data_IF_252638289298
#
_entry.id   IF_252638289298
#
_cell.length_a   1.000
_cell.length_b   1.000
_cell.length_c   1.000
_cell.angle_alpha   90.00
_cell.angle_beta   90.00
_cell.angle_gamma   90.00
#
_symmetry.space_group_name_H-M   'P 1'
#
loop_
_entity.id
_entity.type
_entity.pdbx_description
1 polymer ?
#
# COMPACT_ATOMS: atom_id res chain seq x y z
N UNK A 1 -0.17 -14.83 20.59
CA UNK A 1 -0.99 -13.91 19.92
C UNK A 1 -0.69 -12.86 21.55
N UNK A 2 -0.36 -11.50 21.19
CA UNK A 2 -0.52 -10.48 21.85
C UNK A 2 -1.53 -10.20 22.50
N UNK A 3 -2.00 -9.33 23.95
CA UNK A 3 -3.13 -8.97 24.40
C UNK A 3 -3.74 -8.10 23.22
N UNK A 4 -2.92 -7.24 22.91
CA UNK A 4 -3.45 -5.98 21.80
C UNK A 4 -4.16 -6.89 20.34
N UNK A 5 -3.19 -8.08 19.94
CA UNK A 5 -3.93 -8.42 18.58
C UNK A 5 -5.13 -9.11 18.91
N UNK A 6 -5.31 -9.77 20.04
CA UNK A 6 -6.90 -10.79 20.47
C UNK A 6 -7.44 -9.14 20.26
N UNK A 7 -7.75 -8.03 21.62
CA UNK A 7 -8.42 -7.12 21.38
C UNK A 7 -9.01 -6.29 19.89
N UNK A 8 -7.93 -6.28 18.61
CA UNK A 8 -8.28 -6.04 17.57
C UNK A 8 -8.97 -7.10 16.61
N UNK A 9 -8.69 -8.54 16.67
CA UNK A 9 -9.50 -9.26 16.61
C UNK A 9 -10.88 -9.63 16.74
N UNK A 10 -10.72 -9.22 18.02
CA UNK A 10 -12.48 -9.04 18.64
C UNK A 10 -13.20 -8.04 18.28
N UNK A 11 -12.75 -7.34 17.82
CA UNK A 11 -12.95 -5.67 17.02
C UNK A 11 -13.64 -5.97 15.69
N UNK A 12 -12.37 -6.74 14.86
CA UNK A 12 -13.29 -7.21 13.81
C UNK A 12 -13.92 -7.84 13.26
N UNK A 13 -13.67 -8.65 14.64
CA UNK A 13 -15.07 -9.58 14.08
C UNK A 13 -16.87 -9.25 14.16
N UNK A 14 -17.15 -8.26 14.75
CA UNK A 14 -17.97 -7.39 14.94
C UNK A 14 -18.04 -6.28 14.26
N UNK A 15 -17.67 -5.89 13.27
CA UNK A 15 -16.94 -4.60 12.57
C UNK A 15 -18.38 -5.05 11.12
N UNK A 16 -18.94 -4.39 10.67
CA UNK A 16 -20.02 -4.88 10.17
C UNK A 16 -19.07 -4.16 8.58
N UNK A 17 -18.13 -3.40 8.37
CA UNK A 17 -17.40 -3.51 7.21
C UNK A 17 -16.35 -4.38 6.85
N UNK A 18 -15.67 -5.39 7.83
CA UNK A 18 -15.01 -6.78 8.17
C UNK A 18 -15.91 -7.48 7.16
N UNK A 19 -17.03 -7.92 8.13
CA UNK A 19 -17.74 -8.82 8.02
C UNK A 19 -18.58 -8.67 6.62
N UNK A 20 -18.96 -7.84 5.62
CA UNK A 20 -18.92 -7.55 4.12
C UNK A 20 -18.19 -7.65 3.41
N UNK A 21 -16.38 -7.62 3.91
CA UNK A 21 -15.29 -7.78 2.81
C UNK A 21 -14.88 -9.27 2.98
N UNK A 22 -14.88 -9.34 4.09
CA UNK A 22 -14.77 -11.28 4.54
C UNK A 22 -15.69 -11.99 3.32
N UNK A 23 -16.63 -11.47 3.45
CA UNK A 23 -17.85 -12.11 2.20
C UNK A 23 -17.82 -12.31 1.07
N UNK A 24 -17.21 -10.97 0.80
CA UNK A 24 -17.29 -10.18 -0.82
C UNK A 24 -15.98 -11.29 -0.92
N UNK A 25 -14.82 -11.35 -0.44
CA UNK A 25 -13.93 -12.01 -0.58
C UNK A 25 -13.78 -13.53 -0.59
N UNK A 26 -15.04 -14.24 0.32
CA UNK A 26 -15.24 -15.14 -0.09
C UNK A 26 -16.39 -15.94 -1.22
N UNK A 27 -16.97 -14.66 -1.39
CA UNK A 27 -17.84 -15.16 -2.81
C UNK A 27 -17.13 -14.99 -4.01
N UNK A 28 -15.58 -14.40 -4.36
CA UNK A 28 -14.78 -14.32 -5.71
C UNK A 28 -13.97 -15.88 -5.24
N UNK A 29 -13.33 -16.17 -3.69
CA UNK A 29 -12.37 -17.49 -3.92
C UNK A 29 -13.73 -18.88 -3.83
N UNK A 30 -14.52 -18.61 -3.60
CA UNK A 30 -15.78 -19.79 -3.90
C UNK A 30 -15.70 -20.64 -5.33
N UNK A 31 -15.05 -19.36 -5.98
CA UNK A 31 -15.67 -20.18 -7.57
C UNK A 31 -14.87 -21.01 -7.77
N UNK A 32 -13.51 -21.02 -7.19
CA UNK A 32 -12.55 -22.06 -7.22
C UNK A 32 -12.82 -22.90 -7.18
N UNK A 33 -12.76 -24.29 -7.96
CA UNK A 33 -13.08 -25.59 -6.87
C UNK A 33 -11.75 -25.92 -6.20
N UNK A 34 -10.54 -25.33 -6.05
CA UNK A 34 -9.53 -26.35 -4.95
C UNK A 34 -9.54 -25.17 -4.09
N UNK A 35 -10.60 -24.20 -3.47
CA UNK A 35 -11.02 -23.38 -2.70
C UNK A 35 -11.62 -23.76 -1.24
N UNK A 36 -11.11 -23.87 -0.16
CA UNK A 36 -10.88 -24.12 0.95
C UNK A 36 -11.41 -23.66 2.17
N UNK A 37 -12.01 -22.74 2.50
CA UNK A 37 -12.22 -21.93 3.52
C UNK A 37 -11.38 -22.22 4.71
N UNK A 38 -11.28 -23.69 5.73
CA UNK A 38 -10.57 -23.80 6.77
C UNK A 38 -8.77 -23.95 6.22
N UNK A 39 -8.37 -23.89 4.90
CA UNK A 39 -7.13 -24.01 4.61
C UNK A 39 -6.88 -22.25 4.51
N UNK A 40 -7.89 -21.59 4.16
CA UNK A 40 -7.59 -20.24 3.67
C UNK A 40 -7.37 -19.59 4.92
N UNK A 41 -8.38 -19.79 6.15
CA UNK A 41 -7.92 -18.80 6.98
C UNK A 41 -6.86 -19.44 8.21
N UNK A 42 -6.75 -20.87 7.77
CA UNK A 42 -5.12 -21.57 8.41
C UNK A 42 -4.03 -20.56 7.74
N UNK A 43 -4.22 -20.46 6.83
CA UNK A 43 -3.14 -19.31 5.56
C UNK A 43 -3.11 -18.06 6.56
N UNK A 44 -4.26 -17.23 6.21
CA UNK A 44 -4.32 -15.93 6.58
C UNK A 44 -3.80 -15.60 8.54
N UNK A 45 -4.13 -16.65 9.29
CA UNK A 45 -3.66 -16.77 10.96
C UNK A 45 -1.71 -16.96 10.52
N UNK A 46 -1.57 -17.46 9.25
CA UNK A 46 -0.17 -17.67 9.43
C UNK A 46 0.57 -16.51 9.13
N UNK A 47 0.09 -15.72 8.01
CA UNK A 47 0.12 -14.52 7.76
C UNK A 47 0.41 -13.15 8.39
N UNK A 48 -0.96 -13.25 9.43
CA UNK A 48 -0.69 -12.33 10.68
C UNK A 48 -0.04 -12.69 12.16
N UNK A 49 0.83 -13.46 12.14
CA UNK A 49 1.60 -14.12 13.21
C UNK A 49 3.25 -13.59 13.26
N UNK A 50 3.01 -13.22 14.65
CA UNK A 50 3.90 -12.03 14.52
C UNK A 50 3.70 -10.36 14.36
N UNK A 51 2.77 -10.11 13.64
CA UNK A 51 2.46 -9.06 13.22
C UNK A 51 1.64 -8.23 14.46
N UNK A 52 1.93 -6.92 14.20
CA UNK A 52 1.43 -5.73 15.26
C UNK A 52 -0.24 -5.48 14.50
N UNK A 53 -1.28 -6.18 14.75
CA UNK A 53 -2.31 -5.52 14.07
C UNK A 53 -2.97 -4.16 14.70
N UNK A 54 -3.22 -3.10 13.61
CA UNK A 54 -3.51 -1.48 14.48
C UNK A 54 -5.10 -1.41 13.64
N UNK A 55 -5.34 -0.80 14.72
CA UNK A 55 -6.84 0.03 14.19
C UNK A 55 -6.29 1.24 13.40
N UNK A 56 -6.56 1.80 12.82
CA UNK A 56 -6.41 3.05 11.98
C UNK A 56 -7.89 3.85 11.52
N UNK A 57 -8.34 4.82 12.02
CA UNK A 57 -9.71 4.62 11.50
C UNK A 57 -11.03 3.95 11.36
N UNK A 58 -11.60 3.86 10.54
CA UNK A 58 -11.95 2.45 9.94
C UNK A 58 -11.38 1.24 9.39
N UNK A 59 -10.30 1.36 9.05
CA UNK A 59 -9.58 0.35 8.77
C UNK A 59 -8.73 -0.60 9.48
N UNK A 60 -7.88 -1.51 9.39
CA UNK A 60 -7.36 -2.57 10.38
C UNK A 60 -5.78 -2.30 9.65
N UNK A 61 -5.10 -2.43 9.84
CA UNK A 61 -3.34 -2.68 9.21
C UNK A 61 -3.26 -4.61 9.64
N UNK A 62 -3.13 -4.79 9.05
CA UNK A 62 -2.53 -6.33 9.15
C UNK A 62 -1.23 -7.03 9.12
N UNK A 63 -0.70 -6.05 8.06
CA UNK A 63 0.99 -5.82 7.69
C UNK A 63 1.18 -5.37 7.20
N UNK A 64 2.35 -4.79 7.22
CA UNK A 64 2.64 -3.34 6.28
C UNK A 64 2.97 -3.78 4.40
N UNK A 65 2.89 -5.10 4.20
CA UNK A 65 3.46 -5.32 3.35
C UNK A 65 1.61 -5.88 2.65
N UNK A 66 0.69 -5.54 3.28
CA UNK A 66 -0.74 -5.51 2.83
C UNK A 66 -1.65 -4.26 3.03
N UNK A 67 -2.40 -3.93 1.74
CA UNK A 67 -3.05 -3.00 1.92
C UNK A 67 -4.12 -2.92 3.26
N UNK A 68 -4.51 -2.02 3.23
CA UNK A 68 -5.64 -1.84 4.91
C UNK A 68 -6.80 -2.64 4.68
N UNK A 69 -7.00 -3.27 5.41
CA UNK A 69 -8.59 -3.76 5.86
C UNK A 69 -9.25 -3.37 6.47
N UNK A 70 -11.05 -3.80 6.59
CA UNK A 70 -11.89 -3.73 4.53
C UNK A 70 -11.12 -2.01 3.52
N UNK A 71 -10.62 -2.78 2.35
CA UNK A 71 -10.62 -1.32 1.55
C UNK A 71 -10.73 -2.04 0.07
N UNK A 72 -11.06 -1.16 -1.03
CA UNK A 72 -11.14 -1.32 -1.84
C UNK A 72 -9.62 -1.93 -2.43
N UNK A 73 -8.63 -1.44 -2.56
CA UNK A 73 -7.60 -1.66 -2.67
C UNK A 73 -7.13 -3.08 -2.11
N UNK A 74 -7.39 -3.59 -0.66
CA UNK A 74 -7.25 -4.96 -0.58
C UNK A 74 -7.98 -5.57 -1.37
N UNK A 75 -9.30 -5.88 -2.01
CA UNK A 75 -10.11 -6.14 -2.61
C UNK A 75 -9.03 -6.36 -3.97
N UNK A 76 -8.70 -5.43 -4.94
CA UNK A 76 -7.60 -5.27 -5.97
C UNK A 76 -7.17 -6.26 -5.50
N UNK A 77 -6.20 -6.39 -4.79
CA UNK A 77 -4.84 -7.38 -4.49
C UNK A 77 -5.41 -8.89 -4.53
N UNK A 78 -6.61 -9.04 -4.09
CA UNK A 78 -7.32 -10.45 -4.32
C UNK A 78 -7.68 -10.79 -6.07
N UNK A 79 -7.92 -9.63 -6.90
CA UNK A 79 -8.19 -9.55 -7.91
C UNK A 79 -6.87 -9.98 -9.13
N UNK A 80 -5.92 -9.71 -9.07
CA UNK A 80 -4.88 -8.85 -9.86
C UNK A 80 -3.75 -10.01 -9.97
N UNK A 81 -4.86 -11.01 -10.92
CA UNK A 81 -4.58 -12.00 -11.80
C UNK A 81 -5.22 -11.59 -13.12
N UNK A 82 -4.48 -12.78 -14.14
CA UNK A 82 -4.90 -12.30 -15.55
C UNK A 82 -6.27 -12.93 -16.08
N UNK A 83 -6.95 -13.41 -15.25
CA UNK A 83 -8.13 -14.01 -15.87
C UNK A 83 -9.34 -14.09 -14.37
N UNK A 84 -10.16 -13.77 -14.38
CA UNK A 84 -10.94 -13.72 -13.19
C UNK A 84 -11.46 -15.39 -13.29
N UNK A 85 -10.57 -16.47 -13.28
CA UNK A 85 -10.69 -17.31 -13.29
C UNK A 85 -9.78 -18.31 -12.19
N UNK A 86 -10.36 -19.04 -11.32
CA UNK A 86 -9.42 -19.63 -10.27
C UNK A 86 -8.68 -18.96 -9.35
N UNK A 87 -9.41 -17.87 -8.98
CA UNK A 87 -8.27 -16.75 -8.19
C UNK A 87 -7.37 -17.36 -7.23
N UNK A 88 -8.24 -18.24 -6.75
CA UNK A 88 -7.72 -18.37 -5.09
C UNK A 88 -6.35 -19.75 -5.78
N UNK A 89 -6.23 -20.53 -6.74
CA UNK A 89 -5.15 -21.53 -6.80
C UNK A 89 -4.13 -20.34 -7.44
N UNK A 90 -4.20 -19.33 -8.64
CA UNK A 90 -3.73 -18.16 -8.99
C UNK A 90 -2.73 -17.50 -8.05
N UNK A 91 -3.47 -17.16 -6.81
CA UNK A 91 -2.87 -16.16 -5.70
C UNK A 91 -2.08 -17.18 -5.07
N UNK A 92 -2.22 -18.15 -4.47
CA UNK A 92 -1.15 -19.42 -3.90
C UNK A 92 -0.13 -19.45 -4.71
N UNK A 93 0.09 -19.68 -6.70
CA UNK A 93 1.26 -19.87 -7.15
C UNK A 93 1.82 -18.82 -7.79
N UNK A 94 1.10 -16.68 -7.27
CA UNK A 94 1.58 -15.72 -7.77
C UNK A 94 1.76 -15.67 -9.12
N UNK A 95 0.70 -16.10 -9.71
CA UNK A 95 -0.14 -15.75 -10.92
C UNK A 95 -1.08 -14.36 -10.82
N UNK A 96 0.08 -13.27 -11.38
CA UNK A 96 -0.83 -11.84 -11.14
C UNK A 96 -0.34 -10.65 -11.92
N UNK A 97 -1.70 -10.11 -12.24
CA UNK A 97 -1.16 -9.09 -13.54
C UNK A 97 -0.23 -8.36 -13.48
N UNK A 98 -0.10 -7.15 -11.34
CA UNK A 98 0.54 -6.79 -11.63
C UNK A 98 1.51 -7.24 -10.07
N UNK A 99 2.81 -6.35 -9.66
CA UNK A 99 3.38 -6.45 -8.49
C UNK A 99 2.44 -6.09 -7.41
N UNK A 100 2.12 -6.45 -5.72
CA UNK A 100 1.20 -6.09 -5.16
C UNK A 100 2.00 -4.40 -4.37
N UNK A 101 3.38 -4.00 -5.02
CA UNK A 101 3.58 -3.06 -4.26
C UNK A 101 4.42 -2.39 -5.88
N UNK A 102 4.61 -1.36 -5.62
CA UNK A 102 5.09 -0.36 -6.31
C UNK A 102 5.91 1.01 -6.12
N UNK A 103 6.95 1.01 -5.70
CA UNK A 103 7.31 2.66 -5.43
C UNK A 103 8.12 3.32 -6.34
N UNK A 104 7.40 4.34 -6.84
CA UNK A 104 7.86 5.27 -7.86
C UNK A 104 8.65 5.86 -7.56
N UNK A 105 9.82 6.26 -7.93
CA UNK A 105 11.23 7.23 -7.66
C UNK A 105 10.76 8.73 -8.46
N UNK A 106 9.53 9.90 -8.14
CA UNK A 106 9.26 10.75 -8.79
C UNK A 106 10.08 12.13 -9.14
N UNK A 107 11.46 11.88 -8.43
CA UNK A 107 12.59 13.23 -8.49
C UNK A 107 13.94 12.17 -8.46
N UNK A 108 14.65 12.56 -8.74
CA UNK A 108 16.34 12.62 -8.13
C UNK A 108 16.38 13.47 -7.55
N UNK A 109 16.24 14.85 -7.00
CA UNK A 109 16.18 16.01 -5.86
C UNK A 109 16.41 15.45 -4.87
N UNK A 110 17.16 15.63 -4.04
CA UNK A 110 17.16 15.79 -2.72
C UNK A 110 18.01 16.60 -2.33
N UNK A 111 17.63 17.37 -1.11
CA UNK A 111 17.94 18.35 -0.24
C UNK A 111 19.69 17.60 0.56
N UNK A 112 19.59 16.20 0.68
CA UNK A 112 19.91 15.62 2.04
C UNK A 112 21.31 14.89 0.76
N UNK A 113 22.65 14.48 1.83
CA UNK A 113 23.91 14.01 0.69
C UNK A 113 24.52 12.73 1.64
N UNK A 114 23.20 11.92 2.19
CA UNK A 114 23.41 10.84 2.86
C UNK A 114 24.88 9.83 2.53
N UNK A 115 25.39 9.40 3.37
CA UNK A 115 26.73 8.59 2.99
C UNK A 115 26.40 7.10 2.72
N UNK A 116 25.07 6.94 3.56
CA UNK A 116 24.56 5.20 2.83
C UNK A 116 23.26 5.17 1.55
N UNK A 117 23.31 6.54 1.32
CA UNK A 117 22.41 6.58 0.34
C UNK A 117 22.46 5.78 -1.27
N UNK A 118 21.60 4.54 -1.42
CA UNK A 118 21.82 4.00 -2.64
C UNK A 118 21.84 5.02 -3.93
N UNK A 119 20.80 5.80 -4.12
CA UNK A 119 20.80 6.64 -4.93
C UNK A 119 21.64 7.90 -5.77
N UNK A 120 22.58 7.50 -4.75
CA UNK A 120 23.95 8.87 -4.72
C UNK A 120 24.75 8.66 -6.12
N UNK A 121 24.88 7.32 -6.75
CA UNK A 121 25.84 7.11 -7.57
C UNK A 121 25.16 6.83 -8.97
N UNK A 122 23.77 7.02 -8.88
CA UNK A 122 22.87 6.39 -9.95
C UNK A 122 22.70 7.76 -11.20
N UNK A 123 23.19 6.61 -12.34
CA UNK A 123 22.69 8.12 -13.64
C UNK A 123 21.77 7.93 -13.62
N UNK A 124 21.11 9.76 -13.71
CA UNK A 124 20.17 10.42 -13.68
C UNK A 124 19.62 10.44 -15.23
N UNK A 125 18.52 9.74 -15.30
CA UNK A 125 17.77 10.03 -16.61
C UNK A 125 16.62 11.58 -16.47
N UNK A 126 16.01 11.90 -17.49
CA UNK A 126 15.27 12.98 -17.41
C UNK A 126 13.85 12.39 -16.89
N UNK A 127 13.48 13.38 -16.07
CA UNK A 127 12.32 13.25 -14.93
C UNK A 127 10.88 13.58 -15.61
N UNK A 128 9.91 12.33 -15.22
CA UNK A 128 8.82 12.28 -15.42
C UNK A 128 7.87 13.56 -15.16
N UNK A 129 7.34 14.32 -16.75
CA UNK A 129 5.99 15.52 -15.57
C UNK A 129 5.38 14.94 -15.07
N UNK A 130 4.52 15.93 -14.31
CA UNK A 130 3.03 15.56 -13.21
C UNK A 130 2.06 14.86 -14.48
N UNK A 131 1.98 15.11 -15.44
CA UNK A 131 0.99 14.21 -16.07
C UNK A 131 1.72 12.43 -16.85
N UNK A 132 2.54 12.62 -16.71
CA UNK A 132 3.07 11.75 -17.25
C UNK A 132 3.57 10.85 -16.01
N UNK A 133 3.30 11.27 -15.13
CA UNK A 133 3.25 10.51 -13.16
C UNK A 133 2.13 10.00 -13.49
N UNK A 134 0.70 10.56 -13.60
CA UNK A 134 -0.29 10.52 -13.32
C UNK A 134 -1.13 9.53 -14.31
N UNK A 135 -0.80 9.24 -15.41
CA UNK A 135 -0.81 8.46 -16.09
C UNK A 135 0.20 7.02 -15.62
N UNK A 136 1.57 7.27 -15.51
CA UNK A 136 1.69 5.85 -14.86
C UNK A 136 0.80 5.61 -13.67
N UNK A 137 0.43 6.45 -12.79
CA UNK A 137 -0.35 5.65 -11.39
C UNK A 137 -1.86 5.38 -11.85
N UNK A 138 -2.05 5.83 -13.16
CA UNK A 138 -3.52 5.38 -13.40
C UNK A 138 -3.26 3.37 -14.14
N UNK A 139 -2.38 3.40 -15.09
CA UNK A 139 -1.96 2.32 -15.82
C UNK A 139 -1.79 1.16 -14.83
N UNK A 140 -1.01 1.36 -13.64
CA UNK A 140 -0.87 0.74 -12.26
C UNK A 140 -1.98 0.33 -11.45
N UNK A 141 -3.08 1.12 -11.40
CA UNK A 141 -4.08 0.77 -10.67
C UNK A 141 -4.89 0.03 -11.68
N UNK A 142 -5.01 0.17 -13.25
CA UNK A 142 -5.44 -0.56 -14.08
C UNK A 142 -5.30 -1.99 -14.11
N UNK A 143 -3.96 -2.05 -13.35
CA UNK A 143 -3.46 -3.74 -13.36
C UNK A 143 -3.56 -4.25 -12.33
N UNK A 144 -4.53 -3.39 -11.31
CA UNK A 144 -4.81 -3.96 -10.56
C UNK A 144 -3.47 -4.06 -9.28
N UNK A 145 -2.50 -2.89 -9.06
CA UNK A 145 -1.71 -2.72 -8.11
C UNK A 145 -2.07 -1.91 -7.23
N UNK A 146 -1.88 -2.84 -5.65
CA UNK A 146 -2.65 -2.45 -4.72
C UNK A 146 -2.33 -1.60 -3.60
N UNK A 147 -0.73 -1.50 -3.81
CA UNK A 147 0.22 -0.40 -2.91
C UNK A 147 0.96 0.73 -4.03
N UNK A 148 0.50 1.68 -4.02
CA UNK A 148 1.72 2.84 -4.76
C UNK A 148 2.37 3.08 -3.68
N UNK A 149 3.84 3.16 -3.38
CA UNK A 149 4.67 3.83 -2.65
C UNK A 149 4.84 5.24 -3.61
N UNK A 150 5.70 6.46 -2.75
CA UNK A 150 6.37 7.59 -3.66
C UNK A 150 7.01 7.80 -2.88
N UNK A 151 7.98 7.68 -3.68
CA UNK A 151 9.32 8.32 -3.08
C UNK A 151 10.39 9.13 -4.09
N UNK A 152 11.59 8.97 -3.88
CA UNK A 152 12.49 10.16 -4.72
C UNK A 152 14.37 9.58 -4.59
N UNK A 153 14.84 10.74 -4.75
CA UNK A 153 15.42 11.23 -3.76
C UNK A 153 14.55 11.83 -2.77
N UNK A 154 14.21 13.27 -2.72
CA UNK A 154 13.34 13.42 -1.67
C UNK A 154 12.03 14.18 -2.58
N UNK A 155 10.85 13.70 -2.52
CA UNK A 155 9.45 13.51 -3.04
C UNK A 155 9.22 14.56 -2.97
N UNK A 156 9.17 15.67 -1.22
CA UNK A 156 8.53 16.72 -0.60
C UNK A 156 9.54 18.02 -1.50
N UNK A 157 10.37 17.67 -2.35
CA UNK A 157 11.12 18.59 -3.01
C UNK A 157 10.03 19.15 -4.40
N UNK A 158 9.48 18.03 -4.73
CA UNK A 158 8.02 18.61 -5.99
C UNK A 158 7.08 19.60 -5.53
N UNK A 159 6.75 20.57 -6.34
CA UNK A 159 5.82 21.52 -5.62
C UNK A 159 4.53 20.83 -6.14
N UNK A 160 4.41 19.32 -7.04
CA UNK A 160 3.20 18.87 -7.43
C UNK A 160 3.23 17.55 -6.47
N UNK A 161 3.63 17.42 -5.77
CA UNK A 161 3.74 15.86 -5.06
C UNK A 161 1.77 15.81 -4.64
N UNK A 162 1.43 16.84 -4.37
CA UNK A 162 0.05 16.85 -3.29
C UNK A 162 -0.91 15.97 -4.99
N UNK A 163 -0.79 16.36 -6.04
CA UNK A 163 -1.51 16.30 -7.43
C UNK A 163 -1.30 14.81 -7.61
N UNK A 164 0.19 14.07 -7.12
CA UNK A 164 0.82 13.07 -7.71
C UNK A 164 -0.42 12.16 -6.93
N UNK A 165 0.06 12.33 -5.48
CA UNK A 165 -0.86 11.73 -4.37
C UNK A 165 -1.98 11.51 -4.89
N UNK A 166 -2.72 12.78 -4.93
CA UNK A 166 -4.35 12.55 -5.40
C UNK A 166 -5.15 11.89 -6.38
N UNK A 167 -4.02 11.74 -7.58
CA UNK A 167 -4.10 10.72 -8.73
C UNK A 167 -4.09 9.28 -8.26
N UNK A 168 -3.68 8.78 -7.16
CA UNK A 168 -3.88 7.40 -6.48
C UNK A 168 -5.44 7.71 -5.57
N UNK A 169 -6.02 6.82 -6.11
CA UNK A 169 -7.50 6.64 -5.52
C UNK A 169 -8.21 5.55 -4.77
N UNK A 170 -8.80 5.35 -4.44
CA UNK A 170 -9.35 4.19 -3.54
C UNK A 170 -8.65 2.32 -3.95
N UNK A 171 -8.73 2.57 -5.46
CA UNK A 171 -8.18 1.52 -6.18
C UNK A 171 -6.19 0.74 -5.42
N UNK A 172 -5.87 1.72 -4.88
CA UNK A 172 -4.60 1.45 -4.39
C UNK A 172 -4.18 2.44 -3.33
N UNK A 173 -3.70 1.81 -2.32
CA UNK A 173 -3.07 2.27 -1.01
C UNK A 173 -1.99 3.52 -1.10
N UNK A 174 -1.84 4.64 -1.21
CA UNK A 174 -0.74 5.35 -1.24
C UNK A 174 0.42 5.35 -0.08
N UNK A 175 1.59 5.34 -0.31
CA UNK A 175 2.74 5.56 0.84
C UNK A 175 3.53 6.64 0.73
N UNK A 176 4.04 7.26 1.25
CA UNK A 176 5.34 8.25 0.93
C UNK A 176 5.98 7.97 1.93
N UNK A 177 7.49 7.96 1.15
CA UNK A 177 8.81 7.83 1.92
C UNK A 177 9.67 8.77 1.74
N UNK A 178 10.01 9.67 2.75
CA UNK A 178 10.36 10.91 2.98
C UNK A 178 11.35 11.12 4.30
N UNK A 179 12.51 11.97 3.54
CA UNK A 179 13.33 12.54 5.05
C UNK A 179 12.78 13.43 5.95
N UNK A 180 11.35 13.99 5.49
CA UNK A 180 11.07 14.99 6.45
C UNK A 180 11.13 16.14 6.05
N UNK A 181 12.48 16.53 5.26
CA UNK A 181 12.18 17.64 4.78
C UNK A 181 10.86 18.62 4.01
N UNK A 182 10.93 19.79 4.28
CA UNK A 182 9.91 20.56 3.87
C UNK A 182 8.53 20.56 4.18
N UNK A 183 8.50 19.49 5.27
CA UNK A 183 7.13 18.64 5.65
C UNK A 183 6.79 19.53 6.95
N UNK A 184 6.05 19.95 6.65
CA UNK A 184 5.48 21.47 7.54
C UNK A 184 3.58 20.48 8.20
N UNK A 185 3.59 20.63 9.33
CA UNK A 185 1.80 20.56 9.81
C UNK A 185 0.97 20.72 8.76
N UNK A 186 0.76 22.20 7.69
CA UNK A 186 0.29 22.00 6.90
C UNK A 186 0.28 21.55 5.62
N UNK A 187 1.40 21.16 5.13
CA UNK A 187 1.55 20.30 4.18
C UNK A 187 1.44 18.80 4.51
N UNK A 188 1.56 18.31 5.76
CA UNK A 188 1.00 16.70 6.14
C UNK A 188 -0.39 16.83 5.97
N UNK A 189 -1.39 17.80 6.07
CA UNK A 189 -2.27 17.62 6.35
C UNK A 189 -2.96 17.79 5.06
N UNK A 190 -2.39 19.03 3.98
CA UNK A 190 -2.47 18.41 2.16
C UNK A 190 -2.18 17.32 1.97
N UNK A 191 -1.18 16.08 2.33
CA UNK A 191 -1.01 15.10 2.10
C UNK A 191 -2.36 14.42 2.33
N UNK A 192 -2.71 14.51 3.32
CA UNK A 192 -3.83 13.50 3.93
C UNK A 192 -5.07 14.21 3.21
N UNK A 193 -5.47 15.41 3.24
CA UNK A 193 -6.10 15.65 2.16
C UNK A 193 -6.43 15.17 0.47
N UNK A 194 -5.18 15.00 0.57
CA UNK A 194 -5.35 14.46 -1.00
C UNK A 194 -4.83 12.58 -1.21
N UNK A 195 -5.81 12.37 -0.01
CA UNK A 195 -5.68 11.14 -0.16
C UNK A 195 -4.55 10.15 0.43
N UNK A 196 -3.58 10.48 0.59
CA UNK A 196 -2.45 10.31 1.15
C UNK A 196 -2.80 8.84 2.78
N UNK A 197 -2.30 7.71 2.55
CA UNK A 197 -2.81 6.64 3.38
C UNK A 197 -1.87 6.44 4.55
N UNK A 198 -0.35 6.54 4.34
CA UNK A 198 0.54 6.46 5.09
C UNK A 198 1.80 7.10 4.76
N UNK A 199 2.56 7.44 5.76
CA UNK A 199 3.84 8.21 5.74
C UNK A 199 4.81 7.64 6.52
N UNK A 200 6.18 6.88 5.42
CA UNK A 200 7.44 6.93 6.49
C UNK A 200 7.88 7.98 6.31
N UNK A 201 8.95 8.23 7.49
CA UNK A 201 9.77 8.85 8.06
C UNK A 201 11.01 8.62 8.58
N UNK A 202 12.15 9.15 7.27
CA UNK A 202 13.75 8.36 8.10
C UNK A 202 14.21 9.37 8.66
N UNK A 203 14.38 8.37 10.28
CA UNK A 203 15.28 8.95 11.07
C UNK A 203 16.12 8.17 11.43
N UNK A 204 17.24 8.49 10.59
CA UNK A 204 18.90 8.26 10.97
C UNK A 204 19.99 8.73 12.26
N UNK A 205 19.16 9.25 12.64
CA UNK A 205 20.23 9.47 14.19
C UNK A 205 18.72 10.76 14.57
N UNK A 206 19.24 10.99 16.28
CA UNK A 206 18.99 11.52 16.92
C UNK A 206 19.75 12.89 17.16
N UNK A 207 21.32 12.71 16.72
CA UNK A 207 21.68 14.09 16.53
C UNK A 207 21.09 15.22 15.42
N UNK A 208 21.58 16.45 15.54
CA UNK A 208 21.19 17.11 14.07
C UNK A 208 22.21 17.52 13.45
#
# INVERSE_FOLDING_TARGET
MSINNLKIMSQMAIDKNVIRSIFDIYNILREDKQFNLLKYIKMMRSFIKGEKLVKHEDKYILSTFLPPFPSKSFVQNVLAVHEPKNIFTKQIYAERTAPISMYLCITHKCPNNCVYCSAKSRQLGEELSKEQWIKVIQELQEMCTPIIGITGGEPMAREDIFDIVRSIDNRSTSILFTSGFNLSYEKAKKLKDSGLFGIGISLDSYEK
#
